data_IF_270041276190
#
_entry.id   IF_270041276190
#
_cell.length_a   1.000
_cell.length_b   1.000
_cell.length_c   1.000
_cell.angle_alpha   90.00
_cell.angle_beta   90.00
_cell.angle_gamma   90.00
#
_symmetry.space_group_name_H-M   'P 1'
#
loop_
_entity.id
_entity.type
_entity.pdbx_description
1 polymer ?
#
# COMPACT_ATOMS: atom_id res chain seq x y z
N UNK A 1 5.66 -13.44 -13.73
CA UNK A 1 4.60 -13.91 -12.98
C UNK A 1 3.12 -14.25 -13.79
N UNK A 2 2.52 -14.95 -14.44
CA UNK A 2 1.31 -15.04 -14.86
C UNK A 2 0.44 -15.09 -13.64
N UNK A 3 0.21 -13.74 -13.12
CA UNK A 3 -1.31 -13.94 -11.99
C UNK A 3 -2.34 -13.61 -13.29
N UNK A 4 -3.19 -14.64 -12.89
CA UNK A 4 -4.54 -14.50 -13.68
C UNK A 4 -5.09 -12.73 -13.56
N UNK A 5 -5.69 -12.29 -14.80
CA UNK A 5 -6.28 -11.42 -14.86
C UNK A 5 -7.84 -10.90 -13.55
N UNK A 6 -7.81 -9.93 -13.00
CA UNK A 6 -8.95 -9.61 -11.84
C UNK A 6 -10.07 -10.76 -11.80
N UNK A 7 -10.75 -10.56 -13.12
CA UNK A 7 -11.89 -10.98 -14.06
C UNK A 7 -11.92 -12.68 -13.50
N UNK A 8 -11.00 -13.25 -13.70
CA UNK A 8 -10.57 -14.85 -13.63
C UNK A 8 -10.64 -14.93 -12.11
N UNK A 9 -10.01 -14.46 -10.98
CA UNK A 9 -9.94 -14.64 -9.87
C UNK A 9 -11.17 -14.86 -9.51
N UNK A 10 -12.12 -13.83 -9.99
CA UNK A 10 -13.53 -13.60 -9.35
C UNK A 10 -14.63 -14.65 -10.04
N UNK A 11 -13.84 -14.92 -11.63
CA UNK A 11 -15.03 -15.96 -12.08
C UNK A 11 -14.67 -17.27 -12.12
N UNK A 12 -14.40 -17.79 -10.85
CA UNK A 12 -14.72 -19.50 -10.82
C UNK A 12 -16.20 -20.18 -10.34
N UNK A 13 -17.74 -20.29 -10.53
CA UNK A 13 -18.28 -20.64 -10.94
C UNK A 13 -18.32 -22.16 -10.14
N UNK A 14 -17.21 -22.95 -10.36
CA UNK A 14 -17.21 -24.12 -10.72
C UNK A 14 -17.05 -24.88 -9.40
N UNK A 15 -16.23 -24.42 -8.58
CA UNK A 15 -15.63 -24.78 -7.38
C UNK A 15 -16.59 -24.31 -6.05
N UNK A 16 -16.94 -23.14 -6.00
CA UNK A 16 -17.45 -22.54 -4.60
C UNK A 16 -15.89 -21.82 -4.30
N UNK A 17 -15.13 -21.66 -4.82
CA UNK A 17 -13.46 -21.26 -4.21
C UNK A 17 -13.62 -19.58 -4.52
N UNK A 18 -14.07 -18.93 -4.25
CA UNK A 18 -14.43 -17.27 -4.62
C UNK A 18 -12.49 -16.84 -3.64
N UNK A 19 -11.53 -15.87 -4.19
CA UNK A 19 -10.41 -15.21 -2.73
C UNK A 19 -11.26 -14.73 -2.16
N UNK A 20 -11.17 -14.58 -1.20
CA UNK A 20 -11.21 -14.11 0.49
C UNK A 20 -10.47 -12.28 0.09
N UNK A 21 -9.34 -12.73 -0.43
CA UNK A 21 -8.50 -11.48 -0.20
C UNK A 21 -7.63 -11.08 -1.12
N UNK A 22 -7.24 -9.76 -1.73
CA UNK A 22 -6.39 -9.79 -2.65
C UNK A 22 -5.57 -8.58 -2.26
N UNK A 23 -4.20 -8.86 -2.52
CA UNK A 23 -3.64 -7.90 -1.86
C UNK A 23 -2.55 -7.90 -3.48
N UNK A 24 -2.76 -5.90 -3.62
CA UNK A 24 -2.80 -5.14 -4.76
C UNK A 24 -1.17 -4.50 -4.55
N UNK A 25 -0.52 -4.84 -5.38
CA UNK A 25 0.90 -4.55 -5.23
C UNK A 25 1.52 -3.67 -6.53
N UNK A 26 1.39 -2.23 -5.83
CA UNK A 26 1.09 -1.28 -7.11
C UNK A 26 2.88 -0.93 -7.33
N UNK A 27 3.47 -0.46 -8.13
CA UNK A 27 4.32 0.66 -8.50
C UNK A 27 5.07 1.30 -7.29
N UNK A 28 6.42 0.66 -7.35
CA UNK A 28 6.93 1.98 -5.96
C UNK A 28 6.68 0.63 -4.83
N UNK A 29 6.34 -0.46 -4.98
CA UNK A 29 6.90 -1.59 -3.84
C UNK A 29 8.31 -2.54 -4.06
N UNK A 30 8.11 -3.05 -5.21
CA UNK A 30 9.01 -3.90 -5.40
C UNK A 30 10.57 -4.10 -4.47
N UNK A 31 11.43 -4.88 -4.28
CA UNK A 31 12.13 -4.11 -2.95
C UNK A 31 13.31 -3.47 -3.82
N UNK A 32 14.42 -2.88 -3.01
CA UNK A 32 15.09 -1.82 -3.20
C UNK A 32 16.10 -2.34 -4.16
N UNK A 33 16.42 -4.16 -4.44
CA UNK A 33 16.84 -4.80 -4.83
C UNK A 33 16.59 -5.34 -6.38
N UNK A 34 15.25 -5.15 -6.16
CA UNK A 34 14.75 -5.18 -7.48
C UNK A 34 15.45 -4.57 -9.01
N UNK A 35 15.76 -5.10 -9.99
CA UNK A 35 15.72 -4.22 -11.18
C UNK A 35 15.29 -3.23 -11.58
N UNK A 36 15.47 -2.01 -11.89
CA UNK A 36 14.68 -1.10 -11.89
C UNK A 36 13.41 -0.88 -12.79
N UNK A 37 14.21 -1.35 -14.10
CA UNK A 37 13.31 -1.71 -14.85
C UNK A 37 11.71 -2.81 -14.75
N UNK A 38 11.79 -3.41 -13.74
CA UNK A 38 10.74 -4.01 -13.37
C UNK A 38 9.53 -3.60 -12.09
N UNK A 39 10.80 -2.81 -11.19
CA UNK A 39 10.00 -1.93 -9.98
C UNK A 39 9.58 -0.18 -10.54
N UNK A 40 10.13 0.42 -11.31
CA UNK A 40 9.58 1.54 -11.44
C UNK A 40 9.03 1.89 -12.87
N UNK A 41 8.57 1.08 -13.95
CA UNK A 41 8.29 0.81 -15.56
C UNK A 41 6.82 -0.43 -15.76
N UNK A 42 6.87 -1.21 -15.02
CA UNK A 42 6.36 -2.49 -15.23
C UNK A 42 4.91 -2.46 -14.61
N UNK A 43 5.01 -1.57 -13.81
CA UNK A 43 3.31 -1.95 -12.82
C UNK A 43 2.44 -1.25 -12.91
N UNK A 44 0.93 -0.79 -12.40
CA UNK A 44 0.28 0.71 -12.62
C UNK A 44 1.12 1.36 -11.49
N UNK A 45 1.11 2.08 -11.19
CA UNK A 45 1.13 3.23 -9.97
C UNK A 45 -0.13 3.31 -8.96
N UNK A 46 0.17 2.54 -8.00
CA UNK A 46 -0.29 2.14 -6.90
C UNK A 46 -1.50 2.96 -6.47
N UNK A 47 -1.72 4.24 -6.51
CA UNK A 47 -3.13 5.39 -6.28
C UNK A 47 -3.86 4.52 -7.10
N UNK A 48 -3.82 4.82 -8.76
CA UNK A 48 -5.06 4.64 -9.60
C UNK A 48 -5.13 3.27 -9.72
N UNK A 49 -4.21 2.48 -9.29
CA UNK A 49 -4.67 0.78 -9.51
C UNK A 49 -5.26 0.55 -8.31
N UNK A 50 -5.71 0.95 -6.77
CA UNK A 50 -6.25 0.79 -5.86
C UNK A 50 -7.86 1.27 -6.37
N UNK A 51 -7.80 2.43 -6.56
CA UNK A 51 -9.52 2.95 -7.10
C UNK A 51 -9.92 2.24 -8.22
N UNK A 52 -9.00 1.59 -9.08
CA UNK A 52 -9.75 0.95 -10.45
C UNK A 52 -9.81 -0.62 -10.11
N UNK A 53 -9.42 -1.51 -8.98
CA UNK A 53 -9.61 -2.18 -8.57
C UNK A 53 -10.66 -2.35 -7.54
N UNK A 54 -10.80 -1.37 -6.21
CA UNK A 54 -12.31 -1.05 -5.96
C UNK A 54 -13.46 -1.07 -6.80
N UNK A 55 -13.56 -0.34 -7.63
CA UNK A 55 -14.42 0.22 -8.87
C UNK A 55 -14.86 -1.53 -9.47
N UNK A 56 -14.32 -2.32 -9.90
CA UNK A 56 -14.23 -3.66 -10.32
C UNK A 56 -14.83 -4.08 -9.00
N UNK A 57 -14.09 -4.63 -8.23
CA UNK A 57 -14.90 -5.34 -7.17
C UNK A 57 -16.25 -5.17 -7.06
N UNK A 58 -16.71 -3.78 -6.77
CA UNK A 58 -18.24 -3.18 -6.74
C UNK A 58 -19.21 -3.48 -7.41
N UNK A 59 -18.34 -3.24 -8.98
CA UNK A 59 -19.19 -3.48 -10.26
C UNK A 59 -19.30 -4.79 -10.36
N UNK A 60 -19.00 -5.56 -9.80
CA UNK A 60 -19.05 -7.28 -10.00
C UNK A 60 -20.10 -7.60 -8.54
N UNK A 61 -19.96 -6.85 -7.84
CA UNK A 61 -20.91 -7.14 -6.58
C UNK A 61 -19.84 -8.29 -5.29
N UNK A 62 -18.74 -8.24 -5.47
CA UNK A 62 -17.53 -8.58 -4.95
C UNK A 62 -17.08 -8.10 -3.89
N UNK A 63 -17.67 -6.72 -3.67
CA UNK A 63 -17.03 -5.57 -2.80
C UNK A 63 -17.18 -6.16 -1.24
N UNK A 64 -18.10 -6.77 -0.73
CA UNK A 64 -18.57 -6.87 0.22
C UNK A 64 -17.72 -8.36 0.95
N UNK A 65 -17.43 -9.44 -0.15
CA UNK A 65 -16.88 -10.14 -0.17
C UNK A 65 -15.30 -10.41 -0.36
N UNK A 66 -14.84 -9.82 -0.91
CA UNK A 66 -13.45 -9.84 -0.95
C UNK A 66 -12.78 -8.14 -0.36
N UNK A 67 -11.09 -9.12 0.35
CA UNK A 67 -10.74 -7.80 1.03
C UNK A 67 -9.82 -7.19 0.38
N UNK A 68 -9.69 -5.99 0.24
CA UNK A 68 -8.73 -5.67 -0.93
C UNK A 68 -7.35 -4.79 0.20
N UNK A 69 -6.40 -5.80 0.17
CA UNK A 69 -5.13 -4.97 0.72
C UNK A 69 -4.30 -4.43 -0.10
N UNK A 70 -4.09 -3.27 -0.21
CA UNK A 70 -2.77 -2.27 -1.08
C UNK A 70 -1.75 -2.08 -0.20
N UNK A 71 -0.29 -2.37 -1.38
CA UNK A 71 0.90 -1.92 -1.00
C UNK A 71 1.48 -1.49 -2.24
N UNK A 72 2.81 -1.39 -1.87
CA UNK A 72 4.04 -0.46 -2.84
C UNK A 72 3.58 0.74 -2.69
N UNK A 73 4.82 1.58 -2.39
CA UNK A 73 5.19 2.88 -2.45
C UNK A 73 4.67 3.21 -1.18
N UNK A 74 3.87 3.24 -0.40
CA UNK A 74 3.13 3.46 0.94
C UNK A 74 4.13 3.89 1.63
N UNK A 75 4.01 4.99 2.57
CA UNK A 75 5.67 5.61 3.29
C UNK A 75 5.51 6.34 4.53
N UNK A 76 3.80 7.10 3.94
CA UNK A 76 3.59 8.06 5.65
C UNK A 76 1.92 8.05 5.44
N UNK A 77 1.85 8.47 6.48
CA UNK A 77 0.23 8.27 6.72
C UNK A 77 -0.89 8.87 5.78
N UNK A 78 -0.43 9.79 5.23
CA UNK A 78 -0.88 10.43 4.31
C UNK A 78 -1.59 9.36 3.20
N UNK A 79 -0.30 8.68 2.65
CA UNK A 79 -0.38 7.57 1.90
C UNK A 79 -1.16 6.78 2.30
N UNK A 80 -1.11 6.57 3.14
CA UNK A 80 -1.99 5.56 4.10
C UNK A 80 -3.54 5.81 3.82
N UNK A 81 -4.27 6.77 4.74
CA UNK A 81 -5.37 7.57 4.49
C UNK A 81 -5.81 7.62 2.81
N UNK A 82 -4.87 8.12 1.92
CA UNK A 82 -5.29 8.14 0.72
C UNK A 82 -6.00 6.53 0.06
N UNK A 83 -5.22 5.89 0.47
CA UNK A 83 -5.30 4.56 0.16
C UNK A 83 -6.32 4.19 0.47
N UNK A 84 -7.09 3.99 1.84
CA UNK A 84 -8.25 3.83 2.48
C UNK A 84 -9.41 4.59 1.57
N UNK A 85 -8.96 6.12 1.57
CA UNK A 85 -10.30 6.37 1.30
C UNK A 85 -10.11 6.02 -0.22
N UNK A 86 -9.76 5.58 -0.87
CA UNK A 86 -9.96 5.03 -2.60
C UNK A 86 -10.26 3.61 -2.29
N UNK A 87 -10.60 2.56 -1.24
CA UNK A 87 -11.68 1.81 -1.10
C UNK A 87 -10.30 0.28 -0.73
N UNK A 88 -9.16 0.61 -0.41
CA UNK A 88 -8.37 -0.46 0.31
C UNK A 88 -8.96 -0.65 1.63
N UNK A 89 -9.46 -1.76 2.31
CA UNK A 89 -9.36 -2.27 3.48
C UNK A 89 -8.37 -2.62 4.22
N UNK A 90 -7.14 -2.75 3.74
CA UNK A 90 -5.99 -2.37 4.61
C UNK A 90 -4.90 -2.24 3.74
N UNK A 91 -3.80 -1.63 4.43
CA UNK A 91 -2.81 -1.48 3.95
C UNK A 91 -1.26 -2.51 4.42
N UNK A 92 -0.79 -2.97 3.50
CA UNK A 92 0.70 -3.85 3.84
C UNK A 92 2.01 -2.52 3.44
N UNK A 93 2.93 -2.68 4.91
CA UNK A 93 3.94 -2.10 4.60
C UNK A 93 4.76 -2.97 4.79
N UNK A 94 6.40 -2.08 3.94
CA UNK A 94 7.31 -2.61 3.51
C UNK A 94 8.45 -1.61 4.28
N UNK A 95 9.10 -1.02 3.57
CA UNK A 95 10.17 -0.20 3.22
C UNK A 95 9.84 0.85 4.20
N UNK A 96 8.86 1.28 4.57
CA UNK A 96 8.51 2.07 5.60
C UNK A 96 8.71 1.43 7.39
N UNK A 97 8.43 0.84 7.69
CA UNK A 97 8.56 -0.39 8.68
C UNK A 97 10.13 -1.00 8.37
N UNK A 98 10.67 -1.41 7.19
CA UNK A 98 12.29 -1.47 7.30
C UNK A 98 13.16 -0.57 7.77
N UNK A 99 12.73 1.22 7.47
CA UNK A 99 13.26 2.13 7.90
C UNK A 99 13.10 2.30 9.36
N UNK A 100 11.83 1.94 9.91
CA UNK A 100 11.66 2.28 11.15
C UNK A 100 12.57 0.88 12.05
N UNK A 101 12.82 0.06 11.57
CA UNK A 101 13.54 -0.70 12.74
C UNK A 101 15.00 -1.01 12.30
N UNK A 102 16.10 0.02 11.65
CA UNK A 102 17.00 0.29 11.05
C UNK A 102 17.76 0.34 9.74
N UNK A 103 16.85 -0.12 8.98
CA UNK A 103 17.02 0.05 7.72
C UNK A 103 17.66 1.33 7.03
N UNK A 104 18.99 0.95 6.57
CA UNK A 104 19.89 2.48 6.09
C UNK A 104 19.67 2.93 4.41
N UNK A 105 18.45 1.61 3.92
CA UNK A 105 18.58 2.04 2.65
C UNK A 105 19.74 1.22 1.38
N UNK A 106 20.69 0.39 2.15
CA UNK A 106 22.05 0.21 1.41
C UNK A 106 21.75 -0.46 0.12
N UNK A 107 20.15 -1.15 -0.58
CA UNK A 107 19.97 -1.57 -2.04
C UNK A 107 21.10 -3.04 -2.30
N UNK A 108 21.04 -3.76 -1.09
CA UNK A 108 22.10 -4.81 -1.12
C UNK A 108 21.58 -6.11 -0.44
N UNK A 109 19.95 -5.79 -0.32
CA UNK A 109 19.43 -7.49 0.47
C UNK A 109 19.35 -8.44 -0.07
N UNK A 110 19.87 -8.81 -1.19
CA UNK A 110 19.90 -10.17 -2.17
C UNK A 110 21.54 -10.53 -2.19
N UNK A 111 22.17 -9.60 -1.65
CA UNK A 111 23.65 -10.29 -1.39
C UNK A 111 24.16 -11.00 -0.29
N UNK A 112 23.22 -11.26 0.81
CA UNK A 112 23.65 -11.26 2.24
C UNK A 112 24.53 -10.96 2.97
N UNK A 113 25.03 -8.96 2.57
CA UNK A 113 25.81 -8.23 3.29
C UNK A 113 24.91 -7.13 3.67
N UNK A 114 23.71 -7.38 4.14
CA UNK A 114 23.33 -6.16 4.75
C UNK A 114 24.23 -5.70 6.00
N UNK A 115 24.31 -4.40 6.32
CA UNK A 115 25.34 -3.74 6.82
C UNK A 115 24.91 -3.37 8.48
N UNK A 116 23.30 -3.65 8.29
CA UNK A 116 22.33 -3.55 9.75
C UNK A 116 21.74 -4.69 10.30
N UNK A 117 22.13 -5.62 9.52
CA UNK A 117 21.57 -7.49 10.12
C UNK A 117 20.34 -7.45 9.78
N UNK A 118 19.63 -6.65 8.84
CA UNK A 118 18.35 -6.72 9.10
C UNK A 118 17.67 -7.85 7.75
N UNK A 119 18.61 -8.06 6.69
CA UNK A 119 18.10 -8.63 5.69
C UNK A 119 19.96 -9.72 4.96
N UNK A 120 20.25 -10.38 6.06
CA UNK A 120 21.09 -11.58 5.95
C UNK A 120 21.29 -12.18 6.81
N UNK A 121 21.88 -13.60 6.19
CA UNK A 121 21.93 -14.99 7.22
C UNK A 121 23.27 -15.18 7.61
N UNK A 122 24.11 -13.77 7.70
CA UNK A 122 25.65 -14.19 8.20
C UNK A 122 25.45 -13.87 9.90
N UNK A 123 26.02 -14.84 10.68
CA UNK A 123 26.18 -14.55 12.12
C UNK A 123 26.23 -13.46 12.72
N UNK A 124 27.14 -13.08 11.69
CA UNK A 124 28.19 -11.66 12.47
C UNK A 124 27.92 -10.29 11.57
N UNK A 125 26.68 -10.86 10.77
CA UNK A 125 26.20 -9.09 10.92
C UNK A 125 25.00 -9.26 11.20
N UNK A 126 24.26 -10.50 11.60
CA UNK A 126 22.97 -10.40 12.32
C UNK A 126 22.72 -9.94 13.32
N UNK A 127 24.02 -10.25 14.31
CA UNK A 127 24.38 -9.67 15.66
C UNK A 127 24.49 -8.50 15.74
N UNK A 128 24.42 -7.43 14.68
CA UNK A 128 24.43 -6.08 14.96
C UNK A 128 22.82 -5.18 14.76
N UNK A 129 21.50 -6.45 14.58
CA UNK A 129 20.42 -5.73 14.77
C UNK A 129 19.97 -5.79 16.60
N UNK A 130 20.07 -5.09 17.12
CA UNK A 130 19.09 -5.11 18.07
C UNK A 130 17.51 -5.07 18.69
N UNK A 131 17.35 -6.88 18.68
CA UNK A 131 15.87 -6.59 18.15
C UNK A 131 15.01 -5.59 19.49
N UNK A 132 15.63 -5.58 20.30
CA UNK A 132 14.58 -4.77 21.27
C UNK A 132 14.47 -3.39 20.83
N UNK A 133 15.62 -3.13 21.01
CA UNK A 133 15.57 -1.16 20.27
C UNK A 133 14.72 -0.84 18.78
N UNK A 134 15.17 -2.24 18.04
CA UNK A 134 14.62 -2.09 16.35
C UNK A 134 12.63 -2.21 17.20
N UNK A 135 12.45 -3.43 18.27
CA UNK A 135 11.11 -3.67 17.84
C UNK A 135 10.17 -2.40 18.47
N UNK A 136 10.71 -1.58 19.20
CA UNK A 136 10.44 -0.21 20.44
C UNK A 136 10.65 1.36 19.10
N UNK A 137 10.89 1.04 17.89
CA UNK A 137 11.38 2.28 17.15
C UNK A 137 10.46 1.08 16.15
N UNK A 138 10.22 0.61 15.47
CA UNK A 138 8.59 0.11 14.93
C UNK A 138 7.24 0.42 15.26
N UNK A 139 7.19 -0.17 17.08
CA UNK A 139 5.86 -0.01 17.83
C UNK A 139 5.85 1.68 17.87
N UNK A 140 6.65 2.44 17.64
CA UNK A 140 6.93 4.22 17.77
C UNK A 140 6.09 4.67 16.68
N UNK A 141 7.01 4.17 15.63
CA UNK A 141 6.35 4.67 14.27
C UNK A 141 4.78 3.82 13.58
N UNK A 142 4.52 3.12 14.07
CA UNK A 142 2.86 2.43 13.90
C UNK A 142 2.28 3.03 14.67
N UNK A 143 2.16 3.98 16.05
CA UNK A 143 1.61 4.61 16.90
C UNK A 143 1.28 5.89 16.60
N UNK A 144 2.61 6.48 16.12
CA UNK A 144 2.48 7.90 15.77
C UNK A 144 1.58 7.91 14.42
N UNK A 145 1.69 6.88 13.15
CA UNK A 145 1.38 6.60 12.39
C UNK A 145 0.29 6.82 12.57
N UNK A 146 -1.02 5.70 13.22
CA UNK A 146 -2.28 5.56 13.67
C UNK A 146 -2.65 6.69 14.32
N UNK A 147 -1.94 7.51 15.44
CA UNK A 147 -2.70 9.05 15.69
C UNK A 147 -2.55 9.87 14.34
N UNK A 148 -1.92 10.09 13.75
CA UNK A 148 -2.02 10.71 12.63
C UNK A 148 -2.83 10.98 11.92
N UNK A 149 -3.17 8.95 11.37
CA UNK A 149 -4.29 8.90 10.56
C UNK A 149 -5.59 9.11 11.49
N UNK A 150 -5.97 9.23 12.70
CA UNK A 150 -7.09 9.43 13.53
C UNK A 150 -7.35 10.93 13.63
N UNK A 151 -6.31 11.53 13.46
CA UNK A 151 -6.30 13.33 13.12
C UNK A 151 -6.94 13.79 12.08
N UNK A 152 -6.35 13.27 10.90
CA UNK A 152 -7.00 13.16 9.49
C UNK A 152 -8.67 12.74 9.48
N UNK A 153 -9.04 11.37 10.30
CA UNK A 153 -10.08 11.05 10.37
C UNK A 153 -10.92 11.86 10.79
N UNK A 154 -10.28 12.72 11.99
CA UNK A 154 -11.62 13.60 12.75
C UNK A 154 -12.03 14.78 12.04
N UNK A 155 -10.49 15.58 11.18
CA UNK A 155 -10.47 16.23 10.26
C UNK A 155 -11.82 16.41 9.16
N UNK A 156 -12.27 15.25 8.86
CA UNK A 156 -13.13 14.15 8.01
C UNK A 156 -14.32 14.82 8.91
N UNK A 157 -14.38 14.35 9.73
CA UNK A 157 -15.72 14.25 10.22
C UNK A 157 -15.75 12.82 10.56
N UNK A 158 -14.92 12.02 10.91
CA UNK A 158 -14.70 10.39 10.95
C UNK A 158 -14.86 9.55 12.33
N UNK A 159 -15.02 9.36 13.17
CA UNK A 159 -14.62 8.55 14.29
C UNK A 159 -13.84 7.40 14.31
N UNK A 160 -13.53 6.83 13.14
CA UNK A 160 -13.04 5.63 12.60
C UNK A 160 -12.38 5.40 11.52
N UNK A 161 -11.20 4.88 11.36
CA UNK A 161 -10.01 5.09 10.28
C UNK A 161 -11.05 4.68 8.51
N UNK A 162 -11.52 3.14 9.04
CA UNK A 162 -12.10 2.78 8.07
C UNK A 162 -13.77 3.27 7.68
N UNK A 163 -13.50 4.26 7.80
CA UNK A 163 -15.11 5.30 7.30
C UNK A 163 -14.01 6.62 6.26
N UNK A 164 -12.98 6.29 5.87
CA UNK A 164 -12.37 7.32 4.76
C UNK A 164 -13.25 6.61 3.60
N UNK A 165 -13.43 7.82 3.02
CA UNK A 165 -14.56 7.29 1.52
C UNK A 165 -13.57 8.67 0.36
N UNK A 166 -13.91 8.11 -0.58
CA UNK A 166 -13.42 8.88 -1.60
C UNK A 166 -13.35 9.94 -1.91
N UNK A 167 -14.77 10.61 -1.54
CA UNK A 167 -15.54 12.09 -1.02
C UNK A 167 -14.75 12.90 -0.90
N UNK A 168 -13.73 12.28 0.60
CA UNK A 168 -12.72 12.97 1.67
C UNK A 168 -11.35 13.66 0.75
N UNK A 169 -11.35 12.76 -0.34
CA UNK A 169 -10.72 13.41 -1.35
C UNK A 169 -10.63 14.49 -2.62
N UNK A 170 -9.36 15.15 -2.86
CA UNK A 170 -9.74 16.08 -3.80
C UNK A 170 -8.25 15.93 -4.81
N UNK A 171 -8.49 16.44 -6.05
CA UNK A 171 -7.12 16.25 -6.72
C UNK A 171 -7.38 17.67 -7.83
N UNK A 172 -5.64 18.85 -7.75
CA UNK A 172 -5.63 19.41 -8.87
C UNK A 172 -5.36 18.81 -10.22
N UNK A 173 -4.80 17.29 -10.36
CA UNK A 173 -4.94 16.96 -11.24
C UNK A 173 -5.76 16.08 -12.34
N UNK A 174 -5.84 16.96 -13.08
CA UNK A 174 -7.50 16.00 -14.25
C UNK A 174 -6.92 14.89 -14.55
N UNK A 175 -5.66 14.20 -14.85
CA UNK A 175 -5.72 12.89 -15.16
C UNK A 175 -5.68 12.05 -14.24
N UNK A 176 -5.29 12.61 -12.81
CA UNK A 176 -5.40 11.62 -11.69
C UNK A 176 -6.73 11.40 -11.42
N UNK A 177 -7.94 12.46 -11.34
CA UNK A 177 -9.15 12.77 -11.35
C UNK A 177 -9.90 11.49 -12.13
N UNK A 178 -9.78 11.40 -13.71
CA UNK A 178 -10.13 10.62 -14.39
C UNK A 178 -9.62 9.05 -13.71
N UNK A 179 -8.58 8.83 -13.55
CA UNK A 179 -7.70 7.70 -13.37
C UNK A 179 -8.63 6.94 -11.99
N UNK A 180 -8.90 7.93 -11.07
CA UNK A 180 -9.38 7.54 -9.74
C UNK A 180 -10.76 7.61 -9.43
N UNK A 181 -11.53 8.25 -10.49
CA UNK A 181 -12.73 8.98 -9.90
C UNK A 181 -12.86 10.01 -8.56
N UNK A 182 -11.58 10.56 -8.13
CA UNK A 182 -11.40 11.18 -7.33
C UNK A 182 -11.98 13.04 -7.89
N UNK A 183 -12.49 13.78 -6.89
CA UNK A 183 -13.53 15.16 -7.31
C UNK A 183 -12.08 16.28 -8.21
N UNK A 184 -12.18 16.83 -9.25
CA UNK A 184 -11.03 17.41 -9.69
C UNK A 184 -11.31 18.83 -8.90
N UNK A 185 -10.54 19.49 -8.15
CA UNK A 185 -11.00 20.78 -7.69
C UNK A 185 -10.02 22.14 -8.36
N UNK A 186 -9.72 21.71 -9.47
CA UNK A 186 -9.26 22.83 -10.84
C UNK A 186 -10.20 23.49 -11.22
N UNK A 187 -9.73 24.48 -11.74
CA UNK A 187 -10.79 25.77 -12.59
C UNK A 187 -11.32 24.39 -14.05
N UNK A 188 -12.42 23.94 -14.20
CA UNK A 188 -13.00 23.61 -15.79
C UNK A 188 -13.49 25.24 -16.45
N UNK A 189 -13.04 25.38 -17.36
CA UNK A 189 -13.54 26.70 -17.98
C UNK A 189 -14.29 26.22 -18.85
N UNK A 190 -15.77 27.03 -18.83
CA UNK A 190 -17.08 27.04 -18.98
C UNK A 190 -16.90 26.64 -20.06
#
# INVERSE_FOLDING_TARGET
>A
SNAPPMGQLLASPQHGAGVDYIILDGRGGGTRAAPEMFRDHISVPTIPAIARARRFLDENDAGAGVTLIATGGLRVPVDFVKALALGADGIALSNSAMQAVGCVAARMCNTNNCPTGIATQKPELRARLDVEAASQRLATFFGASIELMSVMARACGHDHLNKFVKTDLATWDEQMAKLTGVKYSGFTSP
#
